data_IF_060579532663
#
_entry.id   IF_060579532663
#
_cell.length_a   1.000
_cell.length_b   1.000
_cell.length_c   1.000
_cell.angle_alpha   90.00
_cell.angle_beta   90.00
_cell.angle_gamma   90.00
#
_symmetry.space_group_name_H-M   'P 1'
#
loop_
_entity.id
_entity.type
_entity.pdbx_description
1 polymer ?
#
# COMPACT_ATOMS: atom_id res chain seq x y z
N UNK A 1 31.95 1.52 37.47
CA UNK A 1 30.27 1.56 36.42
C UNK A 1 30.02 2.63 35.56
N UNK A 2 30.84 3.97 35.58
CA UNK A 2 30.81 4.75 34.61
C UNK A 2 31.88 4.12 33.15
N UNK A 3 32.82 3.90 33.23
CA UNK A 3 33.25 3.48 32.18
C UNK A 3 32.36 2.29 31.42
N UNK A 4 31.46 1.39 31.91
CA UNK A 4 30.94 0.50 31.36
C UNK A 4 29.46 0.84 30.60
N UNK A 5 28.72 1.94 31.05
CA UNK A 5 27.51 2.30 30.17
C UNK A 5 27.82 3.29 29.41
N UNK A 6 29.56 4.20 29.35
CA UNK A 6 29.96 4.31 27.94
C UNK A 6 30.33 3.51 26.61
N UNK A 7 30.69 2.30 27.21
CA UNK A 7 31.01 1.41 26.15
C UNK A 7 29.85 0.50 25.94
N UNK A 8 28.77 0.50 26.63
CA UNK A 8 27.51 -0.24 26.09
C UNK A 8 27.01 0.96 25.34
N UNK A 9 26.68 2.34 25.35
CA UNK A 9 26.26 3.31 24.72
C UNK A 9 27.09 3.08 23.06
N UNK A 10 28.25 3.46 23.08
CA UNK A 10 29.35 3.29 22.48
C UNK A 10 28.75 2.03 21.16
N UNK A 11 28.88 0.92 21.49
CA UNK A 11 28.32 -0.29 21.03
C UNK A 11 27.40 -0.06 20.70
N UNK A 12 26.00 0.26 21.26
CA UNK A 12 24.86 -0.06 20.91
C UNK A 12 24.74 1.41 19.31
N UNK A 13 25.34 2.47 19.49
CA UNK A 13 25.27 3.29 18.82
C UNK A 13 25.73 3.09 17.07
N UNK A 14 26.73 1.88 17.83
CA UNK A 14 27.81 1.21 16.23
C UNK A 14 26.67 0.34 15.81
N UNK A 15 26.12 -0.16 16.35
CA UNK A 15 25.02 -0.94 15.96
C UNK A 15 23.87 -0.51 15.06
N UNK A 16 23.24 0.35 15.89
CA UNK A 16 22.29 1.47 14.75
C UNK A 16 22.39 1.83 13.70
N UNK A 17 23.43 2.44 13.85
CA UNK A 17 24.39 3.42 12.09
C UNK A 17 24.62 2.20 11.64
N UNK A 18 25.07 0.79 11.47
CA UNK A 18 25.18 -0.29 11.22
C UNK A 18 24.00 -0.74 10.37
N UNK A 19 23.13 -0.86 11.43
CA UNK A 19 21.68 -1.56 10.48
C UNK A 19 20.90 -0.17 9.85
N UNK A 20 21.36 1.15 10.39
CA UNK A 20 20.91 1.86 9.53
C UNK A 20 21.66 2.11 8.16
N UNK A 21 22.62 1.99 7.98
CA UNK A 21 23.51 1.70 6.69
C UNK A 21 23.52 0.65 5.76
N UNK A 22 22.99 -0.60 6.65
CA UNK A 22 22.58 -1.89 6.06
C UNK A 22 21.22 -1.63 5.14
N UNK A 23 20.39 -0.67 5.89
CA UNK A 23 18.49 -0.75 5.69
C UNK A 23 18.68 0.31 4.07
N UNK A 24 19.72 1.58 4.81
CA UNK A 24 20.18 2.37 2.85
C UNK A 24 20.07 1.71 2.08
N UNK A 25 21.52 0.74 2.27
CA UNK A 25 21.85 0.12 1.44
C UNK A 25 21.24 -1.07 0.38
N UNK A 26 19.93 -1.52 1.18
CA UNK A 26 19.29 -2.31 0.85
C UNK A 26 17.94 -1.64 -0.39
N UNK A 27 17.43 -0.26 0.32
CA UNK A 27 16.71 0.65 -0.30
C UNK A 27 17.65 1.30 -1.56
N UNK A 28 18.71 1.48 -1.74
CA UNK A 28 19.52 2.06 -3.10
C UNK A 28 19.53 0.77 -3.92
N UNK A 29 19.80 -0.14 -3.27
CA UNK A 29 19.77 -0.94 -4.01
C UNK A 29 18.70 -1.76 -5.29
N UNK A 30 17.09 -1.62 -4.43
CA UNK A 30 16.22 -1.80 -5.08
C UNK A 30 15.72 -0.78 -5.90
N UNK A 31 16.23 -0.04 -5.55
CA UNK A 31 15.62 1.85 -6.26
C UNK A 31 16.33 1.64 -7.56
N UNK A 32 18.01 1.02 -7.13
CA UNK A 32 18.61 1.37 -8.28
C UNK A 32 17.87 -0.05 -10.32
N UNK A 33 18.03 -1.43 -8.95
CA UNK A 33 17.64 -2.46 -9.97
C UNK A 33 16.21 -2.13 -10.14
N UNK A 34 14.78 -1.65 -9.88
CA UNK A 34 14.08 -1.01 -10.17
C UNK A 34 14.29 -0.56 -11.19
N UNK A 35 14.92 0.57 -11.17
CA UNK A 35 15.07 1.45 -12.61
C UNK A 35 15.51 0.60 -14.28
N UNK A 36 16.27 -0.05 -13.00
CA UNK A 36 17.39 -0.85 -14.46
C UNK A 36 16.21 -1.96 -15.14
N UNK A 37 15.27 -2.45 -14.49
CA UNK A 37 14.32 -2.96 -14.71
C UNK A 37 13.27 -2.56 -15.62
N UNK A 38 12.72 -1.10 -14.98
CA UNK A 38 12.08 -0.09 -16.09
C UNK A 38 13.08 -0.13 -17.61
N UNK A 39 14.02 -0.04 -18.22
CA UNK A 39 14.11 0.65 -19.00
C UNK A 39 13.83 -0.92 -20.22
N UNK A 40 14.58 -1.93 -20.16
CA UNK A 40 13.95 -3.43 -21.08
C UNK A 40 12.64 -3.53 -21.01
N UNK A 41 11.83 -3.52 -19.86
CA UNK A 41 10.42 -3.90 -20.15
C UNK A 41 9.76 -3.18 -20.67
N UNK A 42 10.04 -1.35 -20.39
CA UNK A 42 9.48 -0.83 -21.61
C UNK A 42 9.71 -1.01 -23.10
N UNK A 43 10.86 -1.87 -23.52
CA UNK A 43 10.88 -2.27 -24.73
C UNK A 43 9.85 -3.36 -25.17
N UNK A 44 10.14 -4.36 -24.13
CA UNK A 44 9.43 -5.78 -24.31
C UNK A 44 8.02 -5.21 -24.63
N UNK A 45 7.34 -3.90 -23.80
CA UNK A 45 5.97 -3.54 -24.19
C UNK A 45 5.65 -2.94 -25.69
N UNK A 46 6.98 -2.15 -25.82
CA UNK A 46 6.88 -1.39 -27.36
C UNK A 46 6.58 -2.95 -28.66
N UNK A 47 7.77 -3.74 -28.30
CA UNK A 47 7.78 -4.95 -29.31
C UNK A 47 6.57 -5.41 -29.43
N UNK A 48 5.64 -5.88 -28.40
CA UNK A 48 4.52 -6.48 -28.24
C UNK A 48 3.22 -5.82 -28.56
N UNK A 49 3.71 -4.60 -28.37
CA UNK A 49 2.71 -3.56 -29.21
C UNK A 49 1.99 -3.25 -30.56
N UNK A 50 3.37 -3.70 -31.29
CA UNK A 50 3.77 -3.53 -32.22
C UNK A 50 3.48 -5.48 -33.56
N UNK A 51 3.58 -5.71 -32.43
CA UNK A 51 3.12 -7.04 -32.93
C UNK A 51 1.70 -7.46 -32.75
N UNK A 52 1.20 -6.90 -31.64
CA UNK A 52 -0.37 -6.62 -31.73
C UNK A 52 -0.81 -6.45 -32.94
N UNK A 53 -0.27 -5.42 -33.93
CA UNK A 53 -0.80 -4.97 -34.92
C UNK A 53 -0.44 -5.36 -36.25
N UNK A 54 0.37 -7.04 -36.15
CA UNK A 54 0.70 -7.57 -37.37
C UNK A 54 -0.29 -8.29 -37.54
N UNK A 55 -0.58 -8.88 -38.79
CA UNK A 55 -1.47 -10.08 -39.16
C UNK A 55 -1.08 -11.68 -38.29
N UNK A 56 -1.31 -11.68 -37.35
CA UNK A 56 -0.93 -12.94 -36.68
C UNK A 56 -2.15 -14.36 -36.44
N UNK A 57 -1.32 -15.40 -36.67
CA UNK A 57 -2.51 -16.54 -36.08
C UNK A 57 -2.90 -16.37 -34.79
N UNK A 58 -4.62 -17.20 -34.97
CA UNK A 58 -5.21 -17.06 -33.60
C UNK A 58 -4.14 -17.59 -32.68
N UNK A 59 -3.73 -18.74 -32.69
CA UNK A 59 -2.55 -19.48 -31.27
C UNK A 59 -1.33 -17.96 -31.25
N UNK A 60 -0.63 -17.66 -32.15
CA UNK A 60 0.25 -16.32 -31.84
C UNK A 60 -0.41 -14.63 -31.01
N UNK A 61 -1.78 -14.81 -31.55
CA UNK A 61 -2.12 -14.00 -30.15
C UNK A 61 -2.74 -14.00 -29.49
N UNK A 62 -3.21 -15.08 -28.90
CA UNK A 62 -3.39 -15.66 -27.98
C UNK A 62 -2.07 -15.55 -27.07
N UNK A 63 -0.78 -16.20 -27.26
CA UNK A 63 0.39 -16.07 -26.77
C UNK A 63 0.73 -14.35 -26.67
N UNK A 64 0.60 -13.51 -27.84
CA UNK A 64 0.69 -11.94 -27.41
C UNK A 64 0.00 -11.44 -26.56
N UNK A 65 -1.12 -12.06 -26.25
CA UNK A 65 -2.13 -11.58 -24.92
C UNK A 65 -1.34 -11.80 -23.81
N UNK A 66 -0.96 -13.10 -23.42
CA UNK A 66 -0.63 -14.01 -22.63
C UNK A 66 0.87 -12.84 -22.12
N UNK A 67 1.66 -12.84 -22.95
CA UNK A 67 2.66 -12.30 -22.72
C UNK A 67 2.44 -10.63 -22.34
N UNK A 68 1.52 -9.83 -22.88
CA UNK A 68 1.17 -8.58 -22.49
C UNK A 68 0.42 -8.51 -21.16
N UNK A 69 -0.20 -9.44 -20.67
CA UNK A 69 -0.53 -9.79 -19.53
C UNK A 69 0.41 -9.52 -18.41
N UNK A 70 1.48 -10.36 -18.79
CA UNK A 70 2.36 -10.63 -18.03
C UNK A 70 3.86 -9.48 -17.97
N UNK A 71 3.93 -8.83 -18.96
CA UNK A 71 4.14 -7.67 -18.68
C UNK A 71 3.79 -6.79 -18.02
N UNK A 72 2.49 -5.73 -18.02
CA UNK A 72 1.94 -5.23 -17.38
C UNK A 72 1.86 -5.94 -15.83
N UNK A 73 2.13 -6.86 -15.11
CA UNK A 73 1.96 -7.61 -14.36
C UNK A 73 3.42 -7.55 -13.63
N UNK A 74 4.55 -7.33 -14.09
CA UNK A 74 5.83 -7.12 -14.19
C UNK A 74 6.25 -5.54 -13.72
N UNK A 75 5.55 -5.06 -14.74
CA UNK A 75 5.22 -3.43 -14.42
C UNK A 75 4.78 -2.73 -13.07
N UNK A 76 3.78 -3.28 -12.94
CA UNK A 76 3.51 -2.79 -11.52
C UNK A 76 3.93 -3.60 -10.58
N UNK A 77 4.59 -4.66 -10.56
CA UNK A 77 5.22 -4.94 -9.74
C UNK A 77 6.95 -4.32 -9.27
N UNK A 78 7.69 -3.58 -10.49
CA UNK A 78 8.38 -3.06 -10.25
C UNK A 78 8.08 -1.45 -9.59
N UNK A 79 6.61 -0.88 -10.05
CA UNK A 79 6.38 0.11 -9.72
C UNK A 79 6.14 0.15 -8.30
N UNK A 80 4.94 -0.77 -7.79
CA UNK A 80 5.18 -1.43 -6.46
C UNK A 80 6.53 -1.40 -5.40
N UNK A 81 7.63 -2.35 -5.94
CA UNK A 81 8.64 -2.34 -5.23
C UNK A 81 9.40 -0.73 -4.94
N UNK A 82 9.38 0.23 -6.26
CA UNK A 82 10.03 1.37 -6.39
C UNK A 82 9.13 2.37 -5.64
N UNK A 83 7.77 2.40 -5.11
CA UNK A 83 7.42 2.96 -4.36
C UNK A 83 7.64 2.75 -2.88
N UNK A 84 7.43 1.19 -2.52
CA UNK A 84 7.69 1.05 -1.66
C UNK A 84 9.55 1.27 -0.84
N UNK A 85 10.25 1.32 -1.84
CA UNK A 85 11.78 2.02 -1.60
C UNK A 85 11.88 3.48 -1.56
N UNK A 86 11.13 4.33 -1.61
CA UNK A 86 10.69 5.74 -1.55
C UNK A 86 9.90 5.82 0.00
N UNK A 87 9.44 4.92 -0.16
CA UNK A 87 8.00 5.43 0.62
C UNK A 87 9.00 4.83 2.27
N UNK A 88 9.93 4.13 2.60
CA UNK A 88 11.07 3.31 3.51
C UNK A 88 12.11 4.20 3.69
N UNK A 89 12.59 5.04 2.42
CA UNK A 89 14.03 5.62 2.58
C UNK A 89 13.70 7.28 3.10
N UNK A 90 12.61 7.38 3.52
CA UNK A 90 12.37 8.60 3.98
C UNK A 90 12.74 9.84 3.42
N UNK A 91 12.89 9.62 1.72
CA UNK A 91 13.59 10.58 0.76
C UNK A 91 11.67 11.23 -0.08
N UNK A 92 11.03 10.34 0.33
CA UNK A 92 9.71 10.99 -0.57
C UNK A 92 9.50 12.17 0.00
N UNK A 93 8.85 12.92 -0.51
CA UNK A 93 8.23 14.60 -0.18
C UNK A 93 6.61 14.39 -0.21
N UNK A 94 5.81 14.54 0.85
CA UNK A 94 4.72 14.59 1.20
C UNK A 94 4.22 15.61 0.87
N UNK A 95 3.47 16.38 0.04
CA UNK A 95 2.44 17.77 0.03
C UNK A 95 1.08 17.30 0.94
N UNK A 96 1.46 17.38 2.54
CA UNK A 96 0.27 17.50 3.51
C UNK A 96 -0.33 18.51 3.38
N UNK A 97 -2.11 17.94 3.15
CA UNK A 97 -2.79 19.31 2.85
C UNK A 97 -4.42 18.69 4.03
N UNK A 98 -4.89 19.33 4.46
CA UNK A 98 -6.37 19.35 4.92
C UNK A 98 -7.09 18.59 4.24
N UNK A 99 -7.58 17.63 4.53
CA UNK A 99 -8.62 16.46 3.25
C UNK A 99 -9.61 16.51 4.17
N UNK A 100 -10.73 15.64 3.20
CA UNK A 100 -11.88 14.36 3.82
C UNK A 100 -11.71 13.36 3.82
N UNK A 101 -11.10 12.66 4.32
CA UNK A 101 -11.75 10.83 4.33
C UNK A 101 -12.66 10.12 4.03
N UNK A 102 -13.95 11.04 4.03
CA UNK A 102 -15.32 10.11 3.58
C UNK A 102 -14.96 10.40 1.73
N UNK A 103 -15.18 12.00 1.53
CA UNK A 103 -14.94 12.37 0.13
C UNK A 103 -13.68 11.62 -0.70
N UNK A 104 -12.55 10.95 0.21
CA UNK A 104 -11.28 10.38 -0.59
C UNK A 104 -11.85 8.87 -1.07
N UNK A 105 -12.49 8.44 0.13
CA UNK A 105 -13.00 6.80 -0.05
C UNK A 105 -14.52 7.02 -1.17
N UNK A 106 -15.32 7.39 -0.73
CA UNK A 106 -16.38 7.91 -2.21
C UNK A 106 -15.97 8.32 -3.67
N UNK A 107 -14.48 8.67 -3.43
CA UNK A 107 -14.01 9.16 -4.90
C UNK A 107 -13.30 7.37 -5.54
N UNK A 108 -12.40 7.28 -4.60
CA UNK A 108 -11.75 5.55 -5.16
C UNK A 108 -12.25 4.74 -5.02
N UNK A 109 -13.70 4.52 -4.30
CA UNK A 109 -14.87 4.01 -4.78
C UNK A 109 -15.53 4.13 -6.04
N UNK A 110 -15.79 5.21 -6.48
CA UNK A 110 -16.24 5.46 -7.86
C UNK A 110 -15.35 4.80 -9.06
N UNK A 111 -14.44 5.41 -8.65
CA UNK A 111 -13.15 5.20 -9.46
C UNK A 111 -12.41 3.60 -10.14
N UNK A 112 -13.07 2.82 -8.84
CA UNK A 112 -12.91 1.46 -9.06
C UNK A 112 -14.16 0.92 -9.36
N UNK A 113 -15.29 1.48 -9.66
CA UNK A 113 -16.87 0.46 -9.98
C UNK A 113 -16.80 -0.38 -10.92
N UNK A 114 -16.16 -0.14 -11.65
CA UNK A 114 -16.10 -1.35 -12.94
C UNK A 114 -15.55 -2.67 -12.52
N UNK A 115 -14.08 -2.57 -11.69
CA UNK A 115 -14.06 -3.86 -11.08
C UNK A 115 -14.43 -4.25 -9.76
N UNK A 116 -15.34 -3.53 -8.94
CA UNK A 116 -16.19 -4.07 -7.70
C UNK A 116 -17.38 -4.75 -8.02
N UNK A 117 -17.92 -4.30 -9.91
CA UNK A 117 -19.16 -5.03 -10.29
C UNK A 117 -19.13 -6.04 -10.74
N UNK A 118 -17.45 -6.67 -11.25
CA UNK A 118 -17.12 -7.52 -11.83
C UNK A 118 -16.79 -8.50 -10.69
N UNK A 119 -16.67 -8.09 -9.50
CA UNK A 119 -16.17 -8.80 -8.46
C UNK A 119 -17.05 -10.09 -7.78
N UNK A 120 -18.18 -9.68 -7.88
CA UNK A 120 -19.20 -10.53 -7.40
C UNK A 120 -19.42 -9.98 -5.71
N UNK A 121 -18.64 -8.97 -5.23
CA UNK A 121 -19.01 -8.55 -3.54
C UNK A 121 -19.91 -7.53 -3.77
N UNK A 122 -20.72 -7.64 -2.49
CA UNK A 122 -21.41 -6.50 -2.23
C UNK A 122 -20.47 -5.46 -0.95
N UNK A 123 -20.75 -4.25 -1.52
CA UNK A 123 -19.81 -3.24 -0.91
C UNK A 123 -20.95 -2.48 -0.26
N UNK A 124 -20.49 -2.19 0.93
CA UNK A 124 -21.58 -1.97 2.17
C UNK A 124 -21.12 -0.38 3.30
N UNK A 125 -21.01 0.78 2.84
CA UNK A 125 -20.26 2.11 3.47
C UNK A 125 -21.33 2.10 4.71
N UNK A 126 -20.40 2.64 5.28
CA UNK A 126 -21.44 3.21 6.85
C UNK A 126 -20.22 4.67 6.72
N UNK A 127 -20.11 5.60 6.48
CA UNK A 127 -19.34 6.57 6.53
C UNK A 127 -20.29 7.68 7.28
N UNK A 128 -20.52 7.89 7.88
CA UNK A 128 -21.21 8.98 8.60
C UNK A 128 -21.83 10.06 7.61
N UNK A 129 -21.98 11.32 8.46
CA UNK A 129 -22.94 12.43 7.36
C UNK A 129 -21.96 13.29 7.71
N UNK A 130 -21.24 13.32 8.68
CA UNK A 130 -20.07 14.58 8.86
C UNK A 130 -18.45 14.50 8.17
N UNK A 131 -18.43 15.44 8.02
CA UNK A 131 -16.92 15.65 7.13
C UNK A 131 -16.10 14.60 8.01
N UNK A 132 -14.80 14.26 7.40
CA UNK A 132 -13.66 13.28 8.01
C UNK A 132 -12.42 14.39 7.48
N UNK A 133 -11.94 15.48 8.43
CA UNK A 133 -10.80 16.50 8.28
C UNK A 133 -10.01 15.50 8.93
N UNK A 134 -8.51 15.49 7.87
CA UNK A 134 -7.34 15.21 8.54
C UNK A 134 -6.67 15.45 7.89
N UNK A 135 -5.21 15.67 8.11
CA UNK A 135 -3.75 16.05 7.49
C UNK A 135 -3.25 14.80 6.30
N UNK A 136 -2.90 14.76 5.21
CA UNK A 136 -2.40 13.99 4.57
C UNK A 136 -1.95 14.67 2.68
N UNK A 137 -1.35 13.66 2.18
CA UNK A 137 -1.01 13.91 0.66
C UNK A 137 -1.96 13.14 -0.18
N UNK A 138 -2.94 14.06 -0.85
CA UNK A 138 -4.31 13.66 -1.67
C UNK A 138 -3.95 12.41 -2.29
N UNK A 139 -2.09 11.94 -3.15
CA UNK A 139 -2.28 11.09 -3.97
C UNK A 139 -1.84 9.66 -3.72
N UNK A 140 -0.90 10.34 -2.14
CA UNK A 140 -0.66 9.01 -1.54
C UNK A 140 -2.08 8.34 -0.75
N UNK A 141 -2.68 8.81 0.17
CA UNK A 141 -3.75 8.21 1.23
C UNK A 141 -4.83 8.09 -0.26
N UNK A 142 -4.94 8.29 -1.57
CA UNK A 142 -5.92 7.54 -3.10
C UNK A 142 -5.09 6.70 -2.56
N UNK A 143 -3.50 6.56 -3.03
CA UNK A 143 -2.82 5.13 -3.30
C UNK A 143 -3.17 4.25 -2.00
N UNK A 144 -3.30 4.52 -0.85
CA UNK A 144 -3.23 3.44 0.19
C UNK A 144 -4.73 3.11 0.42
N UNK A 145 -6.10 3.30 -0.04
CA UNK A 145 -7.42 3.38 0.13
C UNK A 145 -7.73 2.48 -1.43
N UNK A 146 -6.75 2.69 -2.37
CA UNK A 146 -6.84 1.91 -3.36
C UNK A 146 -5.97 0.42 -3.36
N UNK A 147 -5.05 0.31 -2.49
CA UNK A 147 -4.47 -1.16 -2.41
C UNK A 147 -4.88 -1.86 -1.58
N UNK A 148 -5.93 -1.34 -0.16
CA UNK A 148 -7.13 -2.12 0.45
C UNK A 148 -8.00 -2.51 -0.19
N UNK A 149 -8.46 -1.66 -1.24
CA UNK A 149 -9.71 -2.15 -2.17
C UNK A 149 -9.23 -3.28 -3.04
N UNK A 150 -8.40 -2.84 -3.55
CA UNK A 150 -7.84 -4.04 -4.78
C UNK A 150 -7.15 -5.60 -3.99
N UNK A 151 -6.97 -5.33 -2.92
CA UNK A 151 -6.50 -6.45 -2.24
C UNK A 151 -7.87 -7.07 -1.50
N UNK A 152 -8.91 -6.05 -1.43
CA UNK A 152 -9.81 -7.26 -0.77
C UNK A 152 -10.99 -7.89 -1.73
N UNK A 153 -10.79 -6.85 -3.15
CA UNK A 153 -11.27 -7.70 -4.81
C UNK A 153 -10.47 -8.94 -5.15
N UNK A 154 -9.32 -8.82 -4.66
CA UNK A 154 -8.70 -10.52 -4.72
C UNK A 154 -8.04 -11.26 -4.38
N UNK A 155 -8.95 -10.83 -2.90
CA UNK A 155 -8.42 -12.22 -1.74
C UNK A 155 -9.64 -12.56 -0.98
N UNK A 156 -11.08 -11.93 -1.58
CA UNK A 156 -11.86 -12.21 -0.65
C UNK A 156 -12.92 -13.17 -1.36
N UNK A 157 -13.56 -13.67 -0.50
CA UNK A 157 -14.74 -15.19 -0.96
C UNK A 157 -15.74 -14.67 -1.73
N UNK A 158 -15.87 -14.94 -2.80
CA UNK A 158 -16.52 -14.37 -3.74
C UNK A 158 -18.56 -14.46 -3.20
N UNK A 159 -18.93 -14.09 -4.02
CA UNK A 159 -20.15 -13.67 -3.27
C UNK A 159 -21.06 -13.27 -1.91
N UNK A 160 -19.99 -13.17 -1.22
CA UNK A 160 -19.45 -11.92 0.22
C UNK A 160 -19.55 -10.40 0.38
N UNK A 161 -19.98 -10.16 1.22
CA UNK A 161 -19.98 -8.70 1.70
C UNK A 161 -18.47 -7.62 2.37
N UNK A 162 -18.18 -6.62 2.21
CA UNK A 162 -17.56 -5.98 1.96
C UNK A 162 -17.98 -5.14 3.31
N UNK A 163 -17.36 -4.93 3.80
CA UNK A 163 -18.00 -3.58 5.04
C UNK A 163 -16.86 -2.78 5.04
N UNK A 164 -16.86 -1.23 4.80
CA UNK A 164 -16.41 0.21 4.87
C UNK A 164 -16.58 0.81 5.99
N UNK A 165 -16.55 1.15 7.05
CA UNK A 165 -16.93 1.72 7.73
C UNK A 165 -15.85 2.97 8.24
N UNK A 166 -16.41 4.29 8.51
CA UNK A 166 -15.29 5.62 8.84
C UNK A 166 -15.91 6.33 9.54
N UNK A 167 -15.61 7.05 10.70
CA UNK A 167 -15.98 7.81 11.38
C UNK A 167 -14.76 8.50 12.77
N UNK A 168 -15.15 9.34 13.63
CA UNK A 168 -14.44 9.74 14.41
C UNK A 168 -14.78 9.30 15.98
N UNK A 169 -13.55 9.09 16.38
CA UNK A 169 -13.55 8.57 18.08
C UNK A 169 -12.41 9.34 18.89
N UNK A 170 -12.76 9.85 19.85
CA UNK A 170 -11.35 10.11 20.76
C UNK A 170 -10.54 11.29 20.46
N UNK A 171 -10.84 12.36 19.15
CA UNK A 171 -9.92 13.04 18.37
C UNK A 171 -9.52 12.53 17.09
N UNK A 172 -9.39 11.27 16.89
CA UNK A 172 -8.84 10.40 15.65
C UNK A 172 -9.92 10.16 14.50
N UNK A 173 -9.60 10.13 13.58
CA UNK A 173 -10.27 9.67 12.44
C UNK A 173 -10.02 7.78 12.18
N UNK A 174 -11.16 7.20 12.12
CA UNK A 174 -10.65 5.81 11.70
C UNK A 174 -11.53 5.17 10.20
N UNK A 175 -10.91 4.58 9.76
CA UNK A 175 -11.50 3.79 8.23
C UNK A 175 -11.21 2.32 8.98
N UNK A 176 -12.36 1.23 8.85
CA UNK A 176 -12.52 -0.03 8.62
C UNK A 176 -12.67 -0.69 7.74
N UNK A 177 -11.96 -1.50 7.30
CA UNK A 177 -12.51 -2.04 6.05
C UNK A 177 -12.28 -3.95 6.27
N UNK A 178 -13.43 -4.43 6.49
CA UNK A 178 -13.80 -5.98 6.50
C UNK A 178 -14.43 -6.26 5.33
N UNK A 179 -13.84 -7.73 5.18
CA UNK A 179 -14.03 -9.01 4.22
C UNK A 179 -13.99 -10.41 4.90
N UNK A 180 -14.47 -11.01 3.93
CA UNK A 180 -14.16 -12.59 4.16
C UNK A 180 -13.32 -13.25 3.47
N UNK A 181 -12.03 -13.56 3.67
CA UNK A 181 -10.76 -14.31 2.76
C UNK A 181 -11.64 -15.46 2.57
N UNK A 182 -11.23 -15.55 0.93
CA UNK A 182 -11.10 -16.96 -0.01
C UNK A 182 -10.11 -17.96 0.93
N UNK A 183 -9.04 -17.68 1.75
CA UNK A 183 -8.51 -18.34 2.28
C UNK A 183 -8.26 -18.38 3.45
N UNK A 184 -8.35 -19.81 4.30
CA UNK A 184 -7.54 -19.99 5.59
C UNK A 184 -6.73 -19.15 6.12
N UNK A 185 -7.04 -18.28 6.78
CA UNK A 185 -5.91 -17.36 7.93
C UNK A 185 -5.56 -18.04 9.54
N UNK A 186 -4.83 -18.29 9.74
CA UNK A 186 -4.33 -19.51 10.73
C UNK A 186 -3.16 -18.67 11.23
N UNK A 187 -3.21 -17.08 10.81
CA UNK A 187 -1.90 -16.58 11.61
C UNK A 187 -2.31 -15.87 12.62
N UNK A 188 -1.47 -15.80 13.24
CA UNK A 188 -1.59 -14.47 15.12
C UNK A 188 -0.79 -12.77 14.28
N UNK A 189 -1.82 -12.26 14.96
CA UNK A 189 -2.25 -10.69 14.42
C UNK A 189 -0.86 -9.71 14.06
N UNK A 190 0.11 -10.38 15.06
CA UNK A 190 1.83 -10.04 15.16
C UNK A 190 2.58 -10.53 14.05
N UNK A 191 2.35 -12.09 13.82
CA UNK A 191 3.04 -12.51 12.55
C UNK A 191 2.40 -11.92 11.09
N UNK A 192 0.98 -11.62 11.03
CA UNK A 192 -0.24 -10.88 10.33
C UNK A 192 0.74 -9.59 9.28
N UNK A 193 1.25 -8.70 10.18
CA UNK A 193 1.64 -7.64 9.43
C UNK A 193 3.56 -7.81 9.08
N UNK A 194 3.95 -8.67 9.85
CA UNK A 194 5.41 -9.35 9.25
C UNK A 194 5.04 -9.99 8.09
N UNK A 195 4.22 -11.19 7.74
CA UNK A 195 4.19 -11.65 6.69
C UNK A 195 3.23 -10.89 5.68
N UNK A 196 2.25 -10.00 5.45
CA UNK A 196 1.92 -8.86 4.47
C UNK A 196 2.99 -7.85 4.21
N UNK A 197 3.70 -7.30 5.01
CA UNK A 197 4.26 -6.37 4.81
C UNK A 197 5.68 -6.41 4.30
N UNK A 198 6.27 -7.93 4.57
CA UNK A 198 7.71 -8.37 4.10
C UNK A 198 7.27 -9.46 2.57
N UNK A 199 6.21 -9.40 2.36
CA UNK A 199 5.91 -10.39 1.21
C UNK A 199 6.23 -11.81 1.27
N UNK A 200 5.51 -12.62 1.73
CA UNK A 200 5.47 -13.77 1.87
C UNK A 200 6.01 -14.62 0.66
N UNK A 201 6.97 -15.13 0.29
CA UNK A 201 7.30 -15.85 -1.10
C UNK A 201 6.41 -17.03 -1.51
N UNK A 202 5.77 -17.58 -0.21
CA UNK A 202 5.11 -18.84 -0.36
C UNK A 202 3.87 -18.90 -0.73
N UNK A 203 2.93 -18.00 -1.43
CA UNK A 203 2.46 -17.34 -2.27
C UNK A 203 2.25 -17.63 -3.64
N UNK A 204 1.68 -18.74 -4.20
CA UNK A 204 1.46 -18.65 -5.70
C UNK A 204 0.10 -18.18 -6.28
N UNK A 205 -0.14 -17.29 -5.25
CA UNK A 205 -1.46 -16.76 -6.10
C UNK A 205 -0.93 -15.11 -6.58
N UNK A 206 -1.66 -14.52 -7.97
CA UNK A 206 -1.30 -13.70 -8.80
C UNK A 206 -1.36 -12.26 -8.05
N UNK A 207 -0.66 -12.17 -6.95
CA UNK A 207 0.01 -10.96 -6.20
C UNK A 207 0.87 -10.78 -5.81
N UNK A 208 1.57 -9.22 -6.39
CA UNK A 208 3.06 -9.08 -5.48
C UNK A 208 3.24 -9.19 -4.12
N UNK A 209 2.23 -9.24 -3.24
CA UNK A 209 2.31 -9.01 -1.78
C UNK A 209 2.66 -7.35 -1.38
N UNK A 210 2.80 -6.32 -2.10
CA UNK A 210 3.36 -5.09 -2.01
C UNK A 210 2.64 -3.87 -1.04
N UNK A 211 1.28 -4.51 -1.69
CA UNK A 211 0.06 -3.10 -1.95
C UNK A 211 -0.06 -2.73 -0.06
N UNK A 212 -0.12 -4.14 0.76
CA UNK A 212 -0.19 -3.68 2.21
C UNK A 212 0.90 -2.78 2.95
N UNK A 213 2.33 -3.22 2.19
CA UNK A 213 3.37 -2.84 2.83
C UNK A 213 3.14 -1.82 2.68
N UNK A 214 2.99 -0.92 1.22
CA UNK A 214 2.77 0.69 0.43
C UNK A 214 1.94 1.23 1.44
N UNK A 215 0.55 0.78 1.64
CA UNK A 215 -0.32 1.66 2.51
C UNK A 215 0.13 1.48 3.67
N UNK A 216 0.62 0.99 4.25
CA UNK A 216 1.48 0.43 5.98
C UNK A 216 2.20 2.08 5.97
N UNK A 217 3.25 1.70 5.22
CA UNK A 217 4.49 2.47 5.16
C UNK A 217 3.49 4.24 4.63
N UNK A 218 2.64 4.40 4.00
CA UNK A 218 2.48 5.62 3.21
C UNK A 218 1.69 6.07 4.47
N UNK A 219 0.74 5.37 5.02
CA UNK A 219 -0.31 5.66 6.60
C UNK A 219 0.86 6.27 7.19
N UNK A 220 1.84 5.38 7.72
CA UNK A 220 2.80 6.27 8.93
C UNK A 220 3.31 7.01 8.64
N UNK A 221 3.83 7.12 7.30
CA UNK A 221 4.63 8.58 6.48
C UNK A 221 3.62 9.95 6.63
N UNK A 222 2.70 9.79 6.81
CA UNK A 222 1.51 10.73 6.76
C UNK A 222 0.68 10.95 8.34
N UNK A 223 1.68 10.03 9.02
CA UNK A 223 1.37 10.38 11.10
C UNK A 223 -0.18 9.58 11.41
N UNK A 224 -0.73 8.93 10.27
CA UNK A 224 -1.59 7.60 10.40
C UNK A 224 -1.06 6.34 10.95
N UNK A 225 -1.66 5.73 11.39
CA UNK A 225 -1.04 3.79 11.94
C UNK A 225 -2.28 2.74 11.16
N UNK A 226 -2.13 2.21 10.52
CA UNK A 226 -2.71 0.69 10.21
C UNK A 226 -2.26 -0.47 11.02
N UNK A 227 -3.55 -0.88 11.53
CA UNK A 227 -3.67 -1.97 11.78
C UNK A 227 -4.21 -3.39 11.23
N UNK A 228 -3.68 -4.87 10.91
CA UNK A 228 -4.27 -5.77 10.84
C UNK A 228 -5.07 -6.34 11.37
N UNK A 229 -6.43 -7.55 11.06
CA UNK A 229 -7.02 -8.01 12.79
C UNK A 229 -7.26 -9.23 11.53
N UNK A 230 -7.45 -10.62 11.51
CA UNK A 230 -8.08 -12.12 11.75
C UNK A 230 -9.25 -12.45 13.06
N UNK A 231 -10.25 -12.52 12.47
CA UNK A 231 -11.06 -14.05 13.30
C UNK A 231 -11.48 -14.55 12.55
N UNK A 232 -10.99 -15.69 11.95
CA UNK A 232 -11.67 -16.93 11.11
C UNK A 232 -10.77 -16.77 10.42
N UNK A 233 -12.34 -16.51 9.07
CA UNK A 233 -12.04 -16.08 7.79
C UNK A 233 -12.33 -14.24 7.69
N UNK A 234 -12.57 -14.08 8.49
CA UNK A 234 -13.16 -12.42 8.96
C UNK A 234 -11.22 -11.20 8.89
N UNK A 235 -11.08 -11.09 7.72
CA UNK A 235 -9.94 -10.20 7.98
C UNK A 235 -10.35 -8.52 7.87
N UNK A 236 -9.63 -7.42 8.82
CA UNK A 236 -9.74 -6.29 9.18
C UNK A 236 -8.72 -5.85 8.70
N UNK A 237 -8.61 -4.18 8.39
CA UNK A 237 -7.49 -3.36 8.17
C UNK A 237 -8.50 -2.38 8.75
N UNK A 238 -7.91 -1.84 9.30
CA UNK A 238 -8.06 -0.56 10.47
C UNK A 238 -7.02 0.80 10.14
N UNK A 239 -7.38 1.98 9.73
CA UNK A 239 -6.55 2.94 9.58
C UNK A 239 -7.27 4.12 10.93
N UNK A 240 -6.03 4.91 11.07
CA UNK A 240 -6.71 5.83 12.16
C UNK A 240 -5.48 7.09 12.26
N UNK A 241 -6.11 8.45 11.85
CA UNK A 241 -5.43 9.01 11.88
C UNK A 241 -6.04 10.31 12.76
N UNK A 242 -4.83 11.36 12.89
CA UNK A 242 -5.19 12.66 14.15
C UNK A 242 -6.33 13.28 13.21
N UNK A 243 -7.50 13.84 13.77
CA UNK A 243 -7.93 14.56 13.34
C UNK A 243 -7.94 16.33 13.30
N UNK A 244 -7.72 16.65 12.11
CA UNK A 244 -7.75 18.01 11.74
C UNK A 244 -7.99 19.46 12.52
N UNK A 245 -7.74 19.52 13.46
CA UNK A 245 -8.51 20.71 14.14
C UNK A 245 -8.62 21.94 12.70
N UNK A 246 -9.45 23.24 13.54
CA UNK A 246 -9.78 23.93 12.19
C UNK A 246 -8.50 24.97 11.92
N UNK A 247 -7.76 24.81 13.16
CA UNK A 247 -6.23 25.72 13.28
C UNK A 247 -5.12 25.01 12.47
N UNK A 248 -5.63 24.10 11.90
CA UNK A 248 -4.38 22.83 11.16
C UNK A 248 -3.91 23.59 9.68
N UNK A 249 -4.26 24.55 9.64
CA UNK A 249 -4.32 24.73 8.01
C UNK A 249 -2.95 25.78 7.70
N UNK A 250 -2.47 26.50 9.40
CA UNK A 250 -0.98 27.06 8.77
C UNK A 250 0.13 26.48 9.84
N UNK A 251 0.69 25.84 9.29
CA UNK A 251 1.74 25.98 9.74
C UNK A 251 3.21 25.27 8.66
N UNK A 252 2.95 26.19 8.33
CA UNK A 252 4.55 27.01 7.46
C UNK A 252 5.84 26.45 8.54
N UNK A 253 6.44 26.05 7.65
CA UNK A 253 7.75 26.64 7.69
C UNK A 253 8.78 26.82 8.96
N UNK A 254 8.97 25.92 9.87
CA UNK A 254 9.71 25.99 10.49
C UNK A 254 10.76 24.59 11.01
N UNK A 255 11.68 24.21 9.98
CA UNK A 255 13.39 23.59 9.70
C UNK A 255 14.75 25.23 9.78
N UNK A 256 14.54 25.29 10.99
CA UNK A 256 15.80 26.08 11.04
C UNK A 256 17.07 25.55 10.90
N UNK A 257 18.07 25.63 9.83
CA UNK A 257 19.19 25.76 10.86
C UNK A 257 19.85 24.54 10.94
#
# INVERSE_FOLDING_TARGET
TLFRSENIESAMQKSVEKQMQAERLKIDLITNVSHDLKTPLTSMVGYTDLLKKEDLTPAAQDYVEVISAKQEQLKEMIQSLFELSKSTSGTEKFQMEKMDMKRLIEQTLADMDDAIVQSSLSFRTALGEEPLPFLGDNGKMYRVIQNLVENILKYSLGGTRVYIDAGKKNGEIFVTMKNISAYEMNFEAEEMMERFVRGDESRTSEGHGLGLAIASSYTANMGGRMELAADGDLFKVILRFPEAGEDSAAGETAIKT
#
